data_IF_203881240154
#
_entry.id   IF_203881240154
#
_cell.length_a   1.000
_cell.length_b   1.000
_cell.length_c   1.000
_cell.angle_alpha   90.00
_cell.angle_beta   90.00
_cell.angle_gamma   90.00
#
_symmetry.space_group_name_H-M   'P 1'
#
loop_
_entity.id
_entity.type
_entity.pdbx_description
1 polymer ?
#
# COMPACT_ATOMS: atom_id res chain seq x y z
N UNK A 1 -0.79 -13.59 -7.61
CA UNK A 1 -1.62 -11.72 -7.50
C UNK A 1 -0.95 -11.16 -8.51
N UNK A 2 -2.68 -10.76 -9.16
CA UNK A 2 -2.84 -10.13 -10.34
C UNK A 2 -2.65 -8.47 -9.74
N UNK A 3 -1.94 -7.84 -9.84
CA UNK A 3 -2.06 -6.29 -9.37
C UNK A 3 -2.73 -5.21 -9.98
N UNK A 4 -2.57 -5.84 -11.60
CA UNK A 4 -3.59 -5.36 -12.70
C UNK A 4 -5.36 -4.98 -12.00
N UNK A 5 -5.45 -5.77 -11.02
CA UNK A 5 -6.96 -6.07 -10.92
C UNK A 5 -6.96 -5.69 -9.46
N UNK A 6 -5.98 -5.39 -8.95
CA UNK A 6 -6.42 -4.73 -7.10
C UNK A 6 -5.24 -6.01 -6.18
N UNK A 7 -5.82 -6.05 -5.11
CA UNK A 7 -4.93 -6.11 -4.13
C UNK A 7 -5.50 -7.39 -2.84
N UNK A 8 -5.13 -8.33 -2.65
CA UNK A 8 -5.06 -9.72 -2.01
C UNK A 8 -4.27 -9.48 -0.62
N UNK A 9 -5.37 -9.04 0.27
CA UNK A 9 -5.39 -9.54 1.57
C UNK A 9 -5.21 -10.86 1.91
N UNK A 10 -4.34 -11.40 2.82
CA UNK A 10 -4.45 -12.85 3.35
C UNK A 10 -5.05 -12.94 4.22
N UNK A 11 -4.86 -12.40 5.77
CA UNK A 11 -5.91 -12.34 6.38
C UNK A 11 -6.43 -11.21 6.91
N UNK A 12 -7.80 -10.91 7.17
CA UNK A 12 -8.78 -11.87 6.52
C UNK A 12 -8.20 -12.13 4.67
N UNK A 13 -9.12 -12.87 4.17
CA UNK A 13 -8.41 -13.45 2.85
C UNK A 13 -9.85 -12.55 2.06
N UNK A 14 -9.31 -11.38 1.58
CA UNK A 14 -9.85 -10.58 0.54
C UNK A 14 -9.93 -10.17 -0.15
N UNK A 15 -9.92 -10.31 -1.41
CA UNK A 15 -9.24 -9.23 -2.45
C UNK A 15 -10.23 -8.38 -2.55
N UNK A 16 -9.58 -6.95 -3.14
CA UNK A 16 -10.17 -5.94 -2.87
C UNK A 16 -9.63 -4.96 -4.26
N UNK A 17 -10.67 -4.93 -5.45
CA UNK A 17 -10.74 -4.64 -6.71
C UNK A 17 -10.28 -2.81 -6.86
N UNK A 18 -9.43 -2.52 -8.37
CA UNK A 18 -8.76 -1.30 -8.20
C UNK A 18 -10.38 -1.01 -8.86
N UNK A 19 -10.43 0.50 -8.72
CA UNK A 19 -11.61 1.20 -8.68
C UNK A 19 -13.32 0.46 -8.26
N UNK A 20 -12.83 0.47 -7.10
CA UNK A 20 -14.08 0.00 -5.94
C UNK A 20 -14.75 1.67 -5.68
N UNK A 21 -16.04 1.71 -5.67
CA UNK A 21 -16.01 3.18 -5.19
C UNK A 21 -16.43 3.19 -3.83
N UNK A 22 -16.20 4.06 -2.90
CA UNK A 22 -16.10 4.57 -1.79
C UNK A 22 -17.47 4.35 -1.33
N UNK A 23 -18.63 4.61 -1.67
CA UNK A 23 -19.56 4.53 -1.33
C UNK A 23 -20.36 3.03 -1.24
N UNK A 24 -19.87 2.03 -1.88
CA UNK A 24 -19.84 0.57 -1.63
C UNK A 24 -18.58 -0.10 -0.58
N UNK A 25 -17.64 0.78 -0.49
CA UNK A 25 -16.71 0.09 0.52
C UNK A 25 -16.57 -0.49 1.40
N UNK A 26 -17.47 0.16 2.73
CA UNK A 26 -17.51 -0.14 3.64
C UNK A 26 -18.93 -1.17 4.44
N UNK A 27 -19.43 -1.32 2.57
CA UNK A 27 -20.60 -2.71 3.21
C UNK A 27 -19.96 -4.11 2.12
N UNK A 28 -19.18 -3.56 1.55
CA UNK A 28 -18.54 -4.73 0.20
C UNK A 28 -17.36 -5.99 0.56
N UNK A 29 -17.09 -5.66 1.71
CA UNK A 29 -16.08 -6.35 2.19
C UNK A 29 -16.12 -6.63 3.68
N UNK A 30 -16.83 -8.20 4.20
CA UNK A 30 -16.97 -8.48 5.15
C UNK A 30 -15.60 -9.68 6.02
N UNK A 31 -15.60 -9.31 7.20
CA UNK A 31 -14.33 -9.62 7.55
C UNK A 31 -13.34 -8.36 7.94
N UNK A 32 -13.51 -7.38 7.16
CA UNK A 32 -12.25 -6.21 7.63
C UNK A 32 -12.88 -5.14 8.49
N UNK A 33 -12.36 -5.25 9.64
CA UNK A 33 -12.27 -3.95 10.01
C UNK A 33 -12.11 -2.37 9.90
N UNK A 34 -12.89 -1.76 9.27
CA UNK A 34 -12.37 -0.75 8.94
C UNK A 34 -13.04 0.40 9.44
N UNK A 35 -11.76 1.61 9.66
CA UNK A 35 -11.95 2.43 10.32
C UNK A 35 -11.65 3.62 9.64
N UNK A 36 -12.77 4.29 9.28
CA UNK A 36 -12.86 5.86 8.71
C UNK A 36 -12.01 6.65 9.66
N UNK A 37 -10.58 7.23 8.39
CA UNK A 37 -10.00 8.31 9.39
C UNK A 37 -10.59 9.61 8.73
N UNK A 38 -10.89 9.63 7.92
CA UNK A 38 -11.37 10.97 7.17
C UNK A 38 -11.80 10.91 5.83
N UNK A 39 -12.79 11.60 5.01
CA UNK A 39 -13.13 11.06 4.15
C UNK A 39 -12.23 10.75 2.70
N UNK A 40 -12.29 9.47 2.17
CA UNK A 40 -11.49 8.83 1.49
C UNK A 40 -10.70 8.52 1.91
N UNK A 41 -10.47 7.70 3.31
CA UNK A 41 -9.29 7.62 3.56
C UNK A 41 -9.92 6.32 4.81
N UNK A 42 -9.63 5.27 4.27
CA UNK A 42 -10.08 4.05 5.84
C UNK A 42 -8.75 3.52 5.54
N UNK A 43 -8.96 2.86 7.15
CA UNK A 43 -7.64 1.89 7.75
C UNK A 43 -8.17 0.38 8.26
N UNK A 44 -7.36 -0.54 7.99
CA UNK A 44 -7.80 -1.68 8.60
C UNK A 44 -6.30 -2.61 9.31
N UNK A 45 -6.54 -3.29 10.10
CA UNK A 45 -5.15 -4.25 10.71
C UNK A 45 -5.16 -5.48 9.73
N UNK A 46 -4.65 -5.89 9.02
CA UNK A 46 -4.64 -7.13 8.64
C UNK A 46 -3.10 -7.68 8.17
N UNK A 47 -2.86 -9.08 7.23
CA UNK A 47 -1.61 -9.71 7.31
C UNK A 47 -1.57 -9.63 5.56
N UNK A 48 -1.00 -9.74 4.81
CA UNK A 48 -0.55 -9.41 3.56
C UNK A 48 0.64 -9.61 2.94
N UNK A 49 1.33 -9.36 1.94
CA UNK A 49 2.86 -9.40 1.38
C UNK A 49 3.64 -10.24 1.78
N UNK A 50 3.20 -11.58 1.73
CA UNK A 50 3.40 -12.97 2.05
C UNK A 50 3.59 -12.89 3.67
N UNK A 51 3.23 -12.83 4.83
CA UNK A 51 2.73 -13.18 5.83
C UNK A 51 3.05 -11.90 6.42
N UNK A 52 3.17 -10.95 6.42
CA UNK A 52 3.09 -9.40 7.11
C UNK A 52 2.11 -8.92 7.62
N UNK A 53 2.13 -8.81 9.21
CA UNK A 53 1.19 -8.29 9.57
C UNK A 53 1.27 -6.78 9.87
N UNK A 54 0.43 -5.60 9.40
CA UNK A 54 0.65 -4.51 9.06
C UNK A 54 -0.83 -3.58 9.17
N UNK A 55 -0.72 -2.19 9.20
CA UNK A 55 -1.90 -1.54 8.89
C UNK A 55 -1.79 -1.41 7.68
N UNK A 56 -3.06 -1.39 7.17
CA UNK A 56 -3.37 -0.95 5.71
C UNK A 56 -4.17 0.42 5.43
N UNK A 57 -4.09 1.53 4.35
CA UNK A 57 -4.87 2.19 4.34
C UNK A 57 -5.18 2.37 2.85
N UNK A 58 -6.75 2.65 3.10
CA UNK A 58 -6.88 2.43 1.39
C UNK A 58 -7.43 4.21 1.26
N UNK A 59 -7.28 4.52 -0.46
CA UNK A 59 -7.08 6.42 -0.69
C UNK A 59 -8.04 6.33 -1.63
N UNK A 60 -8.94 6.99 -1.72
CA UNK A 60 -9.75 7.85 -2.75
C UNK A 60 -10.05 8.57 -3.11
N UNK A 61 -10.00 8.32 -4.58
CA UNK A 61 -10.43 10.00 -5.28
C UNK A 61 -11.30 9.84 -6.08
N UNK A 62 -12.33 11.10 -6.48
CA UNK A 62 -12.36 12.33 -5.70
C UNK A 62 -12.76 12.11 -3.94
N UNK A 63 -12.46 12.45 -3.12
CA UNK A 63 -12.78 12.02 -1.65
C UNK A 63 -14.66 12.03 -1.73
N UNK A 64 -15.09 11.11 -0.68
CA UNK A 64 -16.33 10.74 -0.04
C UNK A 64 -17.31 10.22 -1.42
N UNK A 65 -16.92 10.88 -2.96
CA UNK A 65 -17.73 10.14 -4.08
C UNK A 65 -16.39 9.70 -4.96
N UNK A 66 -15.52 9.25 -4.80
CA UNK A 66 -14.41 8.50 -5.96
C UNK A 66 -14.13 6.66 -6.22
N UNK A 67 -13.30 5.99 -6.84
CA UNK A 67 -13.12 5.77 -6.79
C UNK A 67 -11.08 4.87 -5.77
N UNK A 68 -11.28 3.56 -5.63
CA UNK A 68 -9.72 3.23 -4.64
C UNK A 68 -8.85 3.59 -6.04
N UNK A 69 -7.48 4.45 -5.53
CA UNK A 69 -6.27 4.82 -5.98
C UNK A 69 -5.16 4.14 -5.92
N UNK A 70 -5.08 3.81 -4.60
CA UNK A 70 -3.85 3.75 -3.73
C UNK A 70 -4.17 3.07 -2.15
N UNK A 71 -3.23 2.18 -2.46
CA UNK A 71 -2.89 1.21 -1.10
C UNK A 71 -1.76 1.83 -0.14
N UNK A 72 -1.84 2.05 1.51
CA UNK A 72 -0.70 2.71 1.98
C UNK A 72 -0.33 1.51 2.77
N UNK A 73 0.68 1.52 3.44
CA UNK A 73 1.10 0.19 4.16
C UNK A 73 1.69 0.90 5.35
N UNK A 74 1.81 0.23 6.68
CA UNK A 74 2.31 1.06 7.90
C UNK A 74 2.40 -0.19 8.69
N UNK A 75 3.48 -0.09 9.75
CA UNK A 75 3.97 -0.86 10.71
C UNK A 75 3.56 -0.45 12.37
N UNK A 76 2.49 -0.35 12.92
CA UNK A 76 2.20 0.10 14.15
C UNK A 76 3.02 -0.24 15.33
N UNK A 77 3.01 -1.75 14.89
CA UNK A 77 3.71 -2.96 15.89
C UNK A 77 5.35 -2.87 15.95
N UNK A 78 5.73 -1.89 14.90
CA UNK A 78 7.71 -2.01 14.70
C UNK A 78 7.96 -1.10 15.84
N UNK A 79 9.11 -1.89 16.21
CA UNK A 79 9.81 -0.81 17.30
C UNK A 79 10.43 0.50 16.92
N UNK A 80 11.06 0.63 15.85
CA UNK A 80 11.73 1.92 14.98
C UNK A 80 11.84 1.92 13.45
N UNK A 81 12.19 2.65 12.50
CA UNK A 81 11.95 2.53 11.78
C UNK A 81 13.29 1.92 10.53
N UNK A 82 14.46 1.03 11.11
CA UNK A 82 15.04 0.10 10.47
C UNK A 82 14.55 -1.01 10.36
N UNK A 83 13.65 -1.50 11.73
CA UNK A 83 12.78 -3.02 11.81
C UNK A 83 12.12 -2.87 10.74
N UNK A 84 10.91 -1.52 10.83
CA UNK A 84 10.21 -1.52 9.92
C UNK A 84 9.95 -1.81 8.25
N UNK A 85 11.33 -0.89 8.12
CA UNK A 85 12.18 -1.01 6.61
C UNK A 85 12.42 -2.04 6.06
N UNK A 86 13.60 -3.04 6.96
CA UNK A 86 13.99 -4.35 6.64
C UNK A 86 12.61 -5.28 6.36
N UNK A 87 11.08 -5.18 7.22
CA UNK A 87 10.56 -6.32 7.37
C UNK A 87 9.66 -5.82 6.25
N UNK A 88 9.23 -4.57 5.65
CA UNK A 88 8.37 -4.24 4.49
C UNK A 88 9.57 -4.60 3.01
N UNK A 89 11.03 -3.86 3.05
CA UNK A 89 11.31 -4.70 2.08
C UNK A 89 12.04 -6.33 1.72
N UNK A 90 11.97 -6.97 2.62
CA UNK A 90 11.95 -8.60 2.56
C UNK A 90 11.02 -8.69 1.94
N UNK A 91 9.44 -8.08 2.98
CA UNK A 91 8.07 -8.86 2.22
C UNK A 91 7.61 -8.31 0.51
N UNK A 92 8.05 -7.15 0.63
CA UNK A 92 7.83 -6.92 -0.94
C UNK A 92 8.40 -7.41 -1.47
N UNK A 93 10.26 -7.94 -1.28
CA UNK A 93 10.94 -9.14 -2.40
C UNK A 93 10.32 -10.24 -2.66
N UNK A 94 9.95 -10.81 -1.65
CA UNK A 94 9.33 -11.77 -1.45
C UNK A 94 8.58 -12.16 -2.14
N UNK A 95 7.17 -11.09 -2.05
CA UNK A 95 6.07 -11.12 -2.63
C UNK A 95 5.89 -10.63 -4.55
N UNK A 96 6.48 -9.75 -4.43
CA UNK A 96 6.71 -9.00 -5.78
C UNK A 96 8.40 -9.68 -7.06
N UNK A 97 8.98 -10.03 -6.10
CA UNK A 97 10.06 -9.79 -6.59
C UNK A 97 11.33 -9.23 -6.23
N UNK A 98 12.59 -8.74 -7.52
CA UNK A 98 13.65 -8.21 -7.13
C UNK A 98 12.97 -6.44 -7.44
N UNK A 99 13.19 -5.35 -6.90
CA UNK A 99 12.22 -4.07 -7.59
C UNK A 99 13.03 -3.60 -8.72
N UNK A 100 12.05 -2.88 -10.14
CA UNK A 100 12.92 -2.48 -10.90
C UNK A 100 13.63 -1.30 -10.89
N UNK A 101 13.43 -0.77 -10.34
CA UNK A 101 14.63 0.73 -9.59
C UNK A 101 15.01 0.56 -8.59
N UNK A 102 15.96 0.87 -7.70
CA UNK A 102 16.35 1.09 -7.15
C UNK A 102 17.28 2.63 -7.10
N UNK A 103 17.16 3.64 -5.94
CA UNK A 103 18.06 4.82 -6.04
C UNK A 103 18.16 5.38 -4.82
N UNK A 104 19.81 6.39 -4.08
CA UNK A 104 19.70 6.78 -3.03
C UNK A 104 18.58 7.23 -2.90
N UNK A 105 17.91 7.51 -1.81
CA UNK A 105 17.22 7.97 -0.34
C UNK A 105 17.69 9.09 0.72
N UNK A 106 16.83 9.20 1.31
CA UNK A 106 17.08 10.14 2.17
C UNK A 106 17.68 9.24 3.57
N UNK A 107 18.24 9.87 4.39
CA UNK A 107 18.86 9.06 5.96
C UNK A 107 19.58 7.53 5.95
N UNK A 108 20.28 7.53 4.75
CA UNK A 108 20.90 6.40 4.17
C UNK A 108 20.22 5.52 3.63
N UNK A 109 18.38 5.38 3.41
CA UNK A 109 17.86 4.41 2.87
C UNK A 109 17.83 4.36 1.31
N UNK A 110 17.87 3.32 0.96
CA UNK A 110 18.22 3.17 -0.36
C UNK A 110 15.81 3.20 -0.84
N UNK A 111 15.92 4.30 -2.15
CA UNK A 111 14.71 3.90 -2.47
C UNK A 111 14.43 3.11 -3.63
N UNK A 112 13.05 2.42 -3.61
CA UNK A 112 12.94 1.23 -4.23
C UNK A 112 11.49 1.17 -5.19
N UNK A 113 11.05 0.91 -6.31
CA UNK A 113 10.31 1.14 -6.88
C UNK A 113 9.91 -0.51 -7.76
N UNK A 114 8.56 -0.56 -8.06
CA UNK A 114 8.46 -1.93 -8.69
C UNK A 114 7.45 -1.44 -9.96
N UNK A 115 7.76 -1.84 -10.77
CA UNK A 115 6.55 -1.52 -12.05
C UNK A 115 5.77 -2.36 -12.49
N UNK A 116 4.41 -2.26 -12.66
CA UNK A 116 3.96 -3.31 -13.58
C UNK A 116 2.79 -2.31 -13.97
N UNK A 117 2.20 -3.46 -15.50
CA UNK A 117 1.44 -2.66 -16.08
C UNK A 117 0.06 -2.15 -15.29
N UNK A 118 -0.46 -0.89 -15.67
CA UNK A 118 -1.15 -0.16 -14.49
C UNK A 118 -0.79 0.04 -13.48
N UNK A 119 0.39 -0.02 -12.90
CA UNK A 119 0.71 -0.34 -11.23
C UNK A 119 1.77 -0.16 -10.90
N UNK A 120 1.87 0.73 -9.84
CA UNK A 120 3.19 0.84 -9.04
C UNK A 120 3.65 0.80 -7.53
N UNK A 121 4.62 0.15 -7.45
CA UNK A 121 5.02 0.44 -5.91
C UNK A 121 5.91 0.60 -5.38
N UNK A 122 6.39 1.84 -4.47
CA UNK A 122 6.91 2.59 -4.04
C UNK A 122 7.66 1.61 -2.27
N UNK A 123 8.86 2.15 -2.07
CA UNK A 123 9.40 1.67 -0.70
C UNK A 123 10.64 2.76 -0.59
N UNK A 124 10.03 3.78 -0.05
CA UNK A 124 11.44 4.91 0.31
C UNK A 124 11.58 5.61 1.47
N UNK A 125 12.06 6.55 2.23
CA UNK A 125 12.18 7.10 3.55
C UNK A 125 12.45 8.67 2.65
N UNK A 126 11.42 9.66 3.80
CA UNK A 126 11.65 11.09 3.52
C UNK A 126 11.60 11.57 4.67
N UNK A 127 12.16 12.79 4.49
CA UNK A 127 12.15 13.90 5.89
C UNK A 127 11.19 14.27 6.01
N UNK A 128 10.48 14.66 7.25
CA UNK A 128 9.32 15.03 7.03
C UNK A 128 8.55 15.26 8.91
N UNK A 129 9.28 16.02 9.19
CA UNK A 129 9.29 16.28 10.61
C UNK A 129 10.25 15.33 11.65
N UNK A 130 11.43 14.52 10.69
CA UNK A 130 11.56 13.16 10.96
C UNK A 130 11.53 12.24 9.93
N UNK A 131 12.52 11.32 10.08
CA UNK A 131 12.39 10.51 9.21
C UNK A 131 11.24 9.62 8.94
N UNK A 132 10.37 9.30 7.39
CA UNK A 132 9.05 8.78 7.58
C UNK A 132 9.11 7.66 6.33
N UNK A 133 8.73 6.68 6.76
CA UNK A 133 9.19 5.27 5.68
C UNK A 133 7.40 5.47 5.02
N UNK A 134 7.90 5.22 4.19
CA UNK A 134 6.35 5.81 2.87
C UNK A 134 6.03 3.94 2.20
N UNK A 135 5.36 3.21 1.91
CA UNK A 135 5.26 1.97 1.28
C UNK A 135 3.79 2.04 0.52
N UNK A 136 3.83 2.21 -0.55
CA UNK A 136 2.39 2.78 -1.08
C UNK A 136 2.20 1.78 -2.78
N UNK A 137 0.88 0.81 -2.82
CA UNK A 137 0.77 0.53 -4.13
C UNK A 137 0.04 1.58 -4.92
N UNK A 138 -0.21 1.72 -5.49
CA UNK A 138 -1.03 3.16 -6.54
C UNK A 138 -1.29 2.83 -8.02
N UNK A 139 -2.35 3.28 -8.54
CA UNK A 139 -2.68 3.20 -10.25
C UNK A 139 -1.91 4.09 -10.60
N UNK A 140 -0.87 3.77 -12.09
CA UNK A 140 -0.40 4.58 -12.65
C UNK A 140 -1.69 5.13 -14.14
N UNK A 141 -1.35 6.13 -14.30
CA UNK A 141 -2.29 6.47 -15.37
C UNK A 141 -1.43 6.11 -16.26
N UNK A 142 -2.24 5.56 -17.50
CA UNK A 142 -1.34 5.44 -19.12
C UNK A 142 -2.38 6.43 -19.80
N UNK A 143 -0.93 7.28 -19.91
CA UNK A 143 -0.97 8.04 -21.43
C UNK A 143 -0.99 7.51 -22.37
N UNK A 144 -2.35 8.03 -22.74
CA UNK A 144 -2.36 7.31 -24.61
C UNK A 144 -1.58 8.46 -24.77
N UNK A 145 -1.07 8.28 -25.65
CA UNK A 145 -0.22 9.54 -26.86
C UNK A 145 -1.05 9.01 -28.18
#
# INVERSE_FOLDING_TARGET
>A
MDLSKGFQIEHPRVFVPWDTPETQFLDGFEGLHLRLVTDGYFTTHCTSLSGLSHELGFHFQPRGRGTLVEFEFFCSSCPDLPTSYDAFQRHLEETFGPPTLTSPGSEGYLSHTWMFPGVEIVHYVQEHFGPAESVRIRKTVERIQ
#
